data_IF_087962692187
#
_entry.id   IF_087962692187
#
_cell.length_a   1.000
_cell.length_b   1.000
_cell.length_c   1.000
_cell.angle_alpha   90.00
_cell.angle_beta   90.00
_cell.angle_gamma   90.00
#
_symmetry.space_group_name_H-M   'P 1'
#
loop_
_entity.id
_entity.type
_entity.pdbx_description
1 polymer ?
#
# COMPACT_ATOMS: atom_id res chain seq x y z
N UNK A 1 7.24 -10.85 12.06
CA UNK A 1 8.45 -9.92 10.68
C UNK A 1 8.23 -8.64 11.23
N UNK A 2 9.76 -8.19 11.06
CA UNK A 2 10.28 -6.72 10.95
C UNK A 2 10.21 -6.26 9.86
N UNK A 3 9.11 -4.86 9.74
CA UNK A 3 9.54 -4.20 8.40
C UNK A 3 10.28 -2.74 8.55
N UNK A 4 11.56 -2.93 8.23
CA UNK A 4 12.02 -1.71 8.30
C UNK A 4 11.32 -0.45 7.52
N UNK A 5 11.08 0.44 8.04
CA UNK A 5 10.71 1.32 7.33
C UNK A 5 11.69 2.92 6.79
N UNK A 6 11.90 2.92 5.57
CA UNK A 6 13.19 3.30 5.15
C UNK A 6 12.39 4.93 4.50
N UNK A 7 13.31 5.95 4.06
CA UNK A 7 12.87 6.95 3.33
C UNK A 7 11.99 6.81 2.26
N UNK A 8 12.61 6.02 1.58
CA UNK A 8 11.54 5.98 -0.06
C UNK A 8 10.23 4.90 0.51
N UNK A 9 10.09 4.10 1.57
CA UNK A 9 8.79 3.76 1.92
C UNK A 9 8.31 5.33 2.69
N UNK A 10 8.46 5.91 3.17
CA UNK A 10 7.86 6.38 4.02
C UNK A 10 7.04 7.45 3.29
N UNK A 11 8.23 7.95 2.42
CA UNK A 11 7.77 8.88 1.26
C UNK A 11 6.78 8.42 0.58
N UNK A 12 6.64 7.09 -0.01
CA UNK A 12 5.23 6.51 -0.80
C UNK A 12 4.48 6.22 0.10
N UNK A 13 4.47 5.89 1.01
CA UNK A 13 3.04 6.17 1.99
C UNK A 13 2.45 7.29 2.24
N UNK A 14 3.11 8.14 2.32
CA UNK A 14 2.71 9.72 2.53
C UNK A 14 1.78 10.31 1.29
N UNK A 15 2.57 9.74 0.32
CA UNK A 15 1.93 9.82 -1.51
C UNK A 15 1.06 9.26 -1.59
N UNK A 16 0.67 7.70 -1.10
CA UNK A 16 -0.61 6.98 -0.94
C UNK A 16 -1.72 7.49 -0.05
N UNK A 17 -1.22 8.05 1.20
CA UNK A 17 -2.22 8.74 2.08
C UNK A 17 -2.98 10.07 1.81
N UNK A 18 -2.43 10.67 1.06
CA UNK A 18 -2.89 11.73 0.16
C UNK A 18 -4.08 11.50 -0.99
N UNK A 19 -2.66 10.61 -1.68
CA UNK A 19 -4.19 10.47 -2.75
C UNK A 19 -5.64 9.54 -2.23
N UNK A 20 -5.53 8.54 -1.13
CA UNK A 20 -6.83 8.30 -0.65
C UNK A 20 -7.13 9.55 -0.05
N UNK A 21 -6.93 10.32 0.91
CA UNK A 21 -7.60 11.50 1.06
C UNK A 21 -7.81 12.19 0.48
N UNK A 22 -7.41 12.22 -0.91
CA UNK A 22 -8.28 13.43 -1.65
C UNK A 22 -9.53 12.70 -2.49
N UNK A 23 -9.48 11.12 -2.24
CA UNK A 23 -10.69 10.96 -2.88
C UNK A 23 -11.87 10.46 -1.98
N UNK A 24 -11.45 10.64 -1.04
CA UNK A 24 -12.14 10.28 0.23
C UNK A 24 -12.42 9.19 0.87
N UNK A 25 -11.17 8.12 0.63
CA UNK A 25 -10.96 6.56 1.12
C UNK A 25 -9.80 7.16 1.88
N UNK A 26 -10.16 5.32 2.56
CA UNK A 26 -9.07 5.40 3.65
C UNK A 26 -9.09 3.30 3.70
N UNK A 27 -7.87 3.14 4.27
CA UNK A 27 -7.43 1.81 4.37
C UNK A 27 -6.91 1.87 5.69
N UNK A 28 -7.00 0.58 5.89
CA UNK A 28 -5.91 0.37 7.96
C UNK A 28 -4.78 0.89 7.89
N UNK A 29 -4.57 0.96 9.17
CA UNK A 29 -2.71 2.09 8.74
C UNK A 29 -1.97 0.73 8.53
N UNK A 30 -2.22 -0.40 9.15
CA UNK A 30 -1.08 -1.70 8.67
C UNK A 30 -0.70 -1.97 7.72
N UNK A 31 -2.19 -1.92 6.58
CA UNK A 31 -2.22 -2.26 4.90
C UNK A 31 -2.02 -1.29 4.32
N UNK A 32 -1.94 0.11 4.79
CA UNK A 32 -0.76 1.27 4.14
C UNK A 32 0.50 0.88 4.15
N UNK A 33 0.92 0.64 5.42
CA UNK A 33 2.83 0.27 5.30
C UNK A 33 2.73 -0.76 4.65
N UNK A 34 1.60 -1.76 4.54
CA UNK A 34 2.44 -3.11 3.78
C UNK A 34 1.99 -2.02 2.21
N UNK A 35 1.33 -1.40 1.68
CA UNK A 35 1.67 -1.10 0.07
C UNK A 35 2.64 -0.32 -0.17
N UNK A 36 2.63 0.55 1.04
CA UNK A 36 3.73 1.90 0.91
C UNK A 36 5.14 0.35 0.56
N UNK A 37 5.41 -0.29 1.37
CA UNK A 37 6.65 -1.43 1.47
C UNK A 37 6.83 -2.03 -0.39
N UNK A 38 5.66 -2.17 -0.80
CA UNK A 38 5.47 -2.89 -1.84
C UNK A 38 5.82 -2.07 -2.78
N UNK A 39 5.14 -0.98 -2.68
CA UNK A 39 5.16 0.36 -3.93
C UNK A 39 6.37 0.74 -3.87
N UNK A 40 7.05 0.74 -2.76
CA UNK A 40 8.92 1.45 -2.74
C UNK A 40 9.38 0.28 -3.29
N UNK A 41 9.45 -1.45 -3.62
CA UNK A 41 10.41 -2.02 -3.75
C UNK A 41 10.03 -2.52 -4.67
N UNK A 42 8.97 -2.41 -5.63
CA UNK A 42 8.64 -2.96 -6.75
C UNK A 42 7.39 -4.12 -7.12
N UNK A 43 7.11 -4.18 -5.59
CA UNK A 43 6.69 -5.54 -5.44
C UNK A 43 5.01 -5.69 -5.65
N UNK A 44 4.53 -6.85 -5.93
CA UNK A 44 2.96 -6.94 -5.87
C UNK A 44 2.42 -7.39 -4.09
N UNK A 45 1.48 -6.99 -4.05
CA UNK A 45 0.82 -7.61 -2.63
C UNK A 45 0.15 -9.29 -2.42
N UNK A 46 0.16 -9.75 -2.22
CA UNK A 46 -0.87 -11.23 -1.85
C UNK A 46 -1.56 -10.93 -1.32
N UNK A 47 -3.31 -10.74 -1.27
CA UNK A 47 -3.94 -10.49 -0.12
C UNK A 47 -5.23 -11.01 -0.62
N UNK A 48 -6.18 -11.58 0.37
CA UNK A 48 -7.95 -11.61 0.61
C UNK A 48 -8.16 -10.53 0.29
N UNK A 49 -7.56 -9.45 0.99
CA UNK A 49 -8.38 -8.00 0.64
C UNK A 49 -8.49 -6.77 -0.31
N UNK A 50 -8.10 -7.62 -1.52
CA UNK A 50 -7.93 -7.31 -2.56
C UNK A 50 -8.90 -5.79 -3.10
N UNK A 51 -9.85 -5.53 -2.19
CA UNK A 51 -10.69 -4.22 -2.57
C UNK A 51 -10.11 -2.96 -1.87
N UNK A 52 -9.41 -3.27 -0.61
CA UNK A 52 -8.52 -2.13 -0.26
C UNK A 52 -7.15 -2.19 -0.57
N UNK A 53 -6.69 -3.03 -1.35
CA UNK A 53 -5.11 -2.62 -1.96
C UNK A 53 -5.47 -2.27 -3.35
N UNK A 54 -6.63 -2.82 -4.07
CA UNK A 54 -7.11 -1.87 -5.04
C UNK A 54 -7.24 -0.78 -5.56
N UNK A 55 -7.59 0.39 -4.34
CA UNK A 55 -7.88 1.66 -4.68
C UNK A 55 -6.28 1.86 -4.68
N UNK A 56 -5.41 1.67 -4.62
CA UNK A 56 -4.10 2.38 -4.33
C UNK A 56 -3.58 2.48 -5.60
N UNK A 57 -3.52 3.46 -6.99
CA UNK A 57 -2.30 3.05 -7.93
C UNK A 57 -1.47 3.13 -8.36
N UNK A 58 -1.32 2.01 -9.06
CA UNK A 58 0.41 1.71 -9.40
C UNK A 58 0.66 0.46 -8.48
N UNK A 59 0.16 -0.19 -7.72
CA UNK A 59 0.10 -1.44 -6.82
C UNK A 59 -0.74 -2.37 -7.42
N UNK A 60 0.31 -3.53 -8.08
CA UNK A 60 0.04 -4.73 -8.57
C UNK A 60 -0.68 -5.58 -6.86
N UNK A 61 -2.11 -6.19 -7.36
CA UNK A 61 -2.62 -6.93 -6.07
C UNK A 61 -2.83 -8.06 -7.07
N UNK A 62 -2.17 -9.13 -5.90
CA UNK A 62 -2.46 -10.80 -6.21
C UNK A 62 -3.20 -10.88 -5.67
N UNK A 63 -4.31 -11.72 -6.08
CA UNK A 63 -5.40 -12.94 -5.02
C UNK A 63 -5.23 -14.14 -5.00
N UNK A 64 -5.22 -14.62 -4.11
CA UNK A 64 -4.70 -16.07 -3.41
C UNK A 64 -5.72 -16.95 -4.62
N UNK A 65 -5.38 -18.19 -5.11
CA UNK A 65 -5.86 -19.03 -5.88
C UNK A 65 -6.88 -19.64 -4.51
#
# INVERSE_FOLDING_TARGET
MAVLITEPVARVHAEIWADLASRGETIGAHDLWIAGTALAHGLGVATRNGEDFGRIPGLRVLSPA
#
